data_IF_201487065396
#
_entry.id   IF_201487065396
#
_cell.length_a   1.000
_cell.length_b   1.000
_cell.length_c   1.000
_cell.angle_alpha   90.00
_cell.angle_beta   90.00
_cell.angle_gamma   90.00
#
_symmetry.space_group_name_H-M   'P 1'
#
loop_
_entity.id
_entity.type
_entity.pdbx_description
1 polymer ?
#
# COMPACT_ATOMS: atom_id res chain seq x y z
N UNK A 1 19.88 -23.97 21.42
CA UNK A 1 20.60 -24.19 19.81
C UNK A 1 20.68 -22.49 19.10
N UNK A 2 22.15 -21.68 19.24
CA UNK A 2 21.31 -20.45 18.70
C UNK A 2 22.17 -20.75 17.30
N UNK A 3 21.19 -20.25 15.86
CA UNK A 3 21.86 -19.96 14.82
C UNK A 3 22.22 -18.62 14.39
N UNK A 4 23.47 -18.38 14.46
CA UNK A 4 23.89 -17.12 14.34
C UNK A 4 24.52 -16.87 12.81
N UNK A 5 23.58 -16.23 11.84
CA UNK A 5 23.95 -15.69 10.77
C UNK A 5 24.41 -14.72 10.43
N UNK A 6 25.70 -14.68 9.51
CA UNK A 6 26.96 -13.42 9.67
C UNK A 6 26.36 -12.50 8.59
N UNK A 7 26.60 -11.72 8.42
CA UNK A 7 26.34 -10.47 7.12
C UNK A 7 27.42 -10.80 6.79
N UNK A 8 27.62 -10.77 5.70
CA UNK A 8 28.18 -10.33 4.58
C UNK A 8 28.20 -9.41 3.69
N UNK A 9 28.63 -8.06 3.88
CA UNK A 9 28.93 -6.60 3.63
C UNK A 9 29.65 -6.67 2.35
N UNK A 10 29.38 -6.90 1.08
CA UNK A 10 30.04 -6.44 -0.11
C UNK A 10 30.03 -5.31 -0.64
N UNK A 11 30.61 -4.53 -0.12
CA UNK A 11 30.69 -2.80 -1.06
C UNK A 11 31.41 -2.59 -2.19
N UNK A 12 30.36 -2.32 -3.30
CA UNK A 12 31.13 -1.75 -4.23
C UNK A 12 30.50 -0.71 -4.56
N UNK A 13 31.00 0.38 -4.81
CA UNK A 13 30.92 2.14 -5.02
C UNK A 13 31.93 2.11 -6.19
N UNK A 14 31.35 2.41 -7.68
CA UNK A 14 32.13 3.23 -8.85
C UNK A 14 31.06 2.85 -10.16
N UNK A 15 30.60 3.90 -10.52
CA UNK A 15 30.61 5.53 -10.77
C UNK A 15 29.61 6.47 -11.34
N UNK A 16 29.88 7.57 -10.94
CA UNK A 16 28.86 8.63 -11.86
C UNK A 16 29.44 8.84 -13.11
N UNK A 17 28.30 9.02 -14.25
CA UNK A 17 28.05 10.03 -15.11
C UNK A 17 27.26 9.50 -16.09
N UNK A 18 26.06 9.39 -16.74
CA UNK A 18 25.44 9.81 -18.10
C UNK A 18 24.05 10.58 -18.40
N UNK A 19 23.78 11.80 -18.42
CA UNK A 19 21.98 11.80 -18.31
C UNK A 19 21.36 11.48 -19.47
N UNK A 20 20.24 10.86 -18.83
CA UNK A 20 19.08 11.91 -20.18
C UNK A 20 17.90 11.62 -19.39
N UNK A 21 17.21 13.07 -18.69
CA UNK A 21 16.11 13.32 -18.59
C UNK A 21 15.43 13.83 -20.16
N UNK A 22 14.29 13.38 -20.56
CA UNK A 22 13.74 13.54 -21.49
C UNK A 22 12.21 12.25 -21.75
N UNK A 23 11.20 12.62 -21.41
CA UNK A 23 10.04 12.23 -21.97
C UNK A 23 8.92 12.79 -20.69
N UNK A 24 8.84 14.12 -20.84
CA UNK A 24 8.05 14.74 -20.33
C UNK A 24 7.07 15.35 -22.15
N UNK A 25 6.53 14.59 -22.23
CA UNK A 25 6.59 14.42 -23.80
C UNK A 25 4.90 14.33 -24.15
N UNK A 26 4.24 14.14 -23.32
CA UNK A 26 2.76 13.21 -23.38
C UNK A 26 1.57 14.32 -22.91
N UNK A 27 2.06 15.44 -22.86
CA UNK A 27 0.81 16.53 -21.87
C UNK A 27 0.30 17.01 -23.59
N UNK A 28 0.40 17.16 -24.57
CA UNK A 28 -0.02 18.29 -25.79
C UNK A 28 -1.25 16.94 -26.30
N UNK A 29 -1.67 15.86 -25.85
CA UNK A 29 -3.01 15.27 -26.36
C UNK A 29 -4.17 15.73 -25.35
N UNK A 30 -4.18 16.57 -24.45
CA UNK A 30 -5.60 16.98 -23.70
C UNK A 30 -6.33 17.41 -24.66
N UNK A 31 -5.59 18.29 -25.84
CA UNK A 31 -6.51 18.93 -26.58
C UNK A 31 -7.37 18.40 -27.94
N UNK A 32 -8.24 18.65 -28.39
CA UNK A 32 -8.44 18.20 -29.64
C UNK A 32 -9.07 16.99 -30.49
N UNK A 33 -10.07 16.37 -30.00
CA UNK A 33 -11.39 16.26 -31.56
C UNK A 33 -10.37 15.43 -32.40
N UNK A 34 -10.39 14.05 -32.58
CA UNK A 34 -11.00 13.29 -33.83
C UNK A 34 -9.95 12.82 -34.96
N UNK A 35 -9.60 11.66 -33.96
CA UNK A 35 -9.37 10.46 -35.67
C UNK A 35 -9.32 8.93 -35.32
N UNK A 36 -9.98 8.21 -35.99
CA UNK A 36 -10.32 6.75 -35.58
C UNK A 36 -8.93 6.21 -35.69
N UNK A 37 -8.00 6.10 -35.16
CA UNK A 37 -7.09 5.01 -35.44
C UNK A 37 -6.73 3.99 -33.97
N UNK A 38 -6.84 2.92 -34.32
CA UNK A 38 -6.91 1.58 -33.45
C UNK A 38 -5.86 1.52 -32.24
N UNK A 39 -6.47 2.17 -31.12
CA UNK A 39 -6.07 2.32 -30.37
C UNK A 39 -5.79 1.25 -29.06
N UNK A 40 -4.78 0.54 -29.66
CA UNK A 40 -4.69 -0.70 -28.88
C UNK A 40 -3.89 0.03 -27.15
N UNK A 41 -4.84 0.05 -26.36
CA UNK A 41 -5.09 0.78 -25.46
C UNK A 41 -3.65 0.00 -24.58
N UNK A 42 -2.61 0.55 -23.91
CA UNK A 42 -1.60 -0.03 -23.09
C UNK A 42 -1.64 -0.69 -21.84
N UNK A 43 -2.26 -1.69 -21.76
CA UNK A 43 -2.62 -2.34 -20.97
C UNK A 43 -1.64 -2.53 -19.69
N UNK A 44 -0.60 -3.16 -20.46
CA UNK A 44 0.57 -3.47 -19.64
C UNK A 44 1.18 -2.04 -19.14
N UNK A 45 1.32 -0.87 -19.19
CA UNK A 45 1.93 0.14 -18.23
C UNK A 45 0.70 0.36 -17.40
N UNK A 46 -0.14 0.45 -17.39
CA UNK A 46 -1.69 0.49 -16.58
C UNK A 46 -1.64 -0.41 -15.52
N UNK A 47 -1.58 -1.65 -16.12
CA UNK A 47 -1.28 -3.31 -15.00
C UNK A 47 -0.28 -2.64 -13.88
N UNK A 48 1.06 -2.40 -14.42
CA UNK A 48 2.27 -2.45 -13.86
C UNK A 48 2.09 -1.38 -12.62
N UNK A 49 1.56 0.22 -13.13
CA UNK A 49 0.89 1.21 -12.57
C UNK A 49 0.35 0.40 -11.15
N UNK A 50 -0.74 0.17 -11.24
CA UNK A 50 -2.17 -0.34 -10.82
C UNK A 50 -1.35 -1.24 -9.98
N UNK A 51 -0.47 -2.24 -10.20
CA UNK A 51 0.04 -3.17 -9.40
C UNK A 51 0.76 -3.02 -8.51
N UNK A 52 1.79 -1.39 -8.95
CA UNK A 52 2.93 -0.83 -7.85
C UNK A 52 2.25 0.14 -7.13
N UNK A 53 1.16 0.45 -7.26
CA UNK A 53 0.17 1.71 -6.74
C UNK A 53 -0.41 0.59 -5.23
N UNK A 54 -0.73 -0.31 -5.98
CA UNK A 54 -1.54 -1.20 -4.55
C UNK A 54 -0.41 -1.83 -3.63
N UNK A 55 0.52 -2.07 -4.25
CA UNK A 55 1.40 -2.63 -3.13
C UNK A 55 2.23 -1.32 -2.11
N UNK A 56 2.06 -0.17 -3.02
CA UNK A 56 2.34 1.02 -2.46
C UNK A 56 1.73 1.54 -1.32
N UNK A 57 -0.15 1.19 -1.08
CA UNK A 57 -0.33 1.34 -0.44
C UNK A 57 -0.81 0.41 0.45
N UNK A 58 -0.39 -0.89 0.28
CA UNK A 58 -0.45 -1.81 1.44
C UNK A 58 1.15 -1.62 2.04
N UNK A 59 1.99 -1.02 1.86
CA UNK A 59 3.48 -0.58 2.24
C UNK A 59 2.90 0.39 3.71
N UNK A 60 2.21 1.70 3.02
CA UNK A 60 1.53 2.58 4.06
C UNK A 60 1.05 2.27 5.09
N UNK A 61 0.00 1.14 4.41
CA UNK A 61 -0.63 0.24 6.07
C UNK A 61 0.51 -0.67 6.60
N UNK A 62 1.29 -0.85 6.14
CA UNK A 62 2.50 -1.96 6.90
C UNK A 62 3.08 -0.31 7.85
N UNK A 63 3.41 -0.11 7.39
CA UNK A 63 4.31 1.17 8.64
C UNK A 63 3.39 1.58 9.12
N UNK A 64 1.96 1.58 9.35
CA UNK A 64 0.81 2.07 10.28
C UNK A 64 0.99 0.64 11.45
N UNK A 65 0.81 -0.20 10.87
CA UNK A 65 0.54 -1.65 11.47
C UNK A 65 1.86 -1.73 12.28
N UNK A 66 3.07 -1.51 11.66
CA UNK A 66 4.66 -1.41 12.47
C UNK A 66 4.33 -0.19 13.62
N UNK A 67 3.85 0.81 13.53
CA UNK A 67 3.95 2.07 14.51
C UNK A 67 2.75 1.71 15.55
N UNK A 68 1.65 1.14 14.90
CA UNK A 68 0.44 0.84 16.00
C UNK A 68 1.30 -0.21 16.82
N UNK A 69 1.40 -1.11 15.92
CA UNK A 69 2.10 -2.57 16.73
C UNK A 69 3.08 -2.20 18.00
N UNK A 70 3.83 -1.11 17.73
CA UNK A 70 5.12 -0.71 18.53
C UNK A 70 4.52 0.20 19.41
N UNK A 71 3.70 0.94 19.70
CA UNK A 71 2.54 2.11 20.41
C UNK A 71 1.95 0.72 21.19
N UNK A 72 1.19 -0.45 20.56
CA UNK A 72 0.46 -1.27 21.48
C UNK A 72 1.45 -1.96 22.16
N UNK A 73 2.96 -2.46 22.16
CA UNK A 73 3.72 -3.70 22.94
C UNK A 73 3.78 -4.58 21.80
N UNK A 74 3.37 -4.77 20.71
CA UNK A 74 3.26 -5.82 20.01
C UNK A 74 4.49 -5.65 19.10
N UNK A 75 5.24 -5.89 19.70
CA UNK A 75 6.81 -5.53 19.18
C UNK A 75 7.10 -7.04 17.78
N UNK A 76 6.70 -7.90 17.99
CA UNK A 76 7.08 -9.13 16.99
C UNK A 76 6.51 -8.80 15.66
N UNK A 77 4.97 -7.95 15.60
CA UNK A 77 4.09 -8.07 14.60
C UNK A 77 4.74 -6.76 13.87
N UNK A 78 5.18 -5.69 14.93
CA UNK A 78 5.57 -4.73 14.39
C UNK A 78 6.83 -4.65 13.48
N UNK A 79 7.70 -6.00 13.95
CA UNK A 79 8.95 -5.92 13.58
C UNK A 79 8.89 -6.38 12.19
N UNK A 80 7.63 -7.90 12.36
CA UNK A 80 7.37 -8.16 11.28
C UNK A 80 6.80 -7.06 9.71
N UNK A 81 5.94 -6.39 10.03
CA UNK A 81 5.55 -5.17 9.53
C UNK A 81 6.55 -4.53 8.83
N UNK A 82 7.25 -3.99 9.43
CA UNK A 82 8.66 -3.19 9.39
C UNK A 82 9.27 -4.05 7.88
N UNK A 83 9.71 -5.39 8.27
CA UNK A 83 10.69 -6.38 7.47
C UNK A 83 10.10 -6.97 6.61
N UNK A 84 9.01 -6.76 6.21
CA UNK A 84 8.27 -6.52 5.16
C UNK A 84 7.78 -5.51 3.96
N UNK A 85 8.00 -4.13 4.99
CA UNK A 85 7.82 -3.16 4.21
C UNK A 85 9.41 -2.76 3.52
N UNK A 86 10.47 -3.30 4.10
CA UNK A 86 12.05 -3.31 3.76
C UNK A 86 12.34 -4.04 2.05
N UNK A 87 11.60 -5.30 2.50
CA UNK A 87 11.60 -6.27 1.35
C UNK A 87 11.03 -5.25 0.27
N UNK A 88 9.56 -5.12 0.31
CA UNK A 88 8.67 -4.34 -0.90
C UNK A 88 9.16 -3.36 -1.55
N UNK A 89 9.77 -2.55 -0.27
CA UNK A 89 10.41 -1.15 -1.08
C UNK A 89 11.90 -1.40 -1.69
N UNK A 90 12.31 -2.29 -1.34
CA UNK A 90 13.90 -2.68 -2.02
C UNK A 90 13.40 -3.28 -3.41
N UNK A 91 12.58 -4.04 -3.49
CA UNK A 91 12.40 -4.54 -4.49
C UNK A 91 12.14 -4.11 -6.01
N UNK A 92 12.78 -4.55 -6.59
CA UNK A 92 13.07 -3.52 -8.37
C UNK A 92 11.66 -3.73 -9.58
N UNK A 93 11.14 -4.70 -8.67
CA UNK A 93 9.73 -5.13 -9.49
C UNK A 93 8.57 -5.66 -8.55
N UNK A 94 7.37 -4.89 -9.04
CA UNK A 94 6.33 -4.49 -7.78
C UNK A 94 5.20 -5.96 -9.24
N UNK A 95 5.08 -7.14 -8.30
CA UNK A 95 4.22 -8.13 -9.29
C UNK A 95 3.11 -8.20 -9.08
N UNK A 96 2.67 -9.45 -9.28
CA UNK A 96 1.19 -9.99 -8.29
C UNK A 96 2.09 -10.75 -7.17
N UNK A 97 3.23 -11.33 -7.13
CA UNK A 97 3.66 -11.63 -5.88
C UNK A 97 3.88 -11.20 -5.41
N UNK A 98 4.47 -9.50 -5.31
CA UNK A 98 4.74 -8.57 -4.07
C UNK A 98 3.30 -7.87 -4.32
N UNK A 99 2.47 -8.08 -4.74
CA UNK A 99 1.20 -7.36 -3.48
C UNK A 99 0.17 -8.52 -3.20
N UNK A 100 0.46 -9.68 -3.05
CA UNK A 100 0.40 -10.82 -2.71
C UNK A 100 0.76 -11.07 -0.94
N UNK A 101 2.08 -10.80 -0.87
CA UNK A 101 2.67 -10.52 0.31
C UNK A 101 1.95 -9.53 1.05
N UNK A 102 1.98 -8.01 0.16
CA UNK A 102 1.77 -7.24 0.74
C UNK A 102 0.20 -7.14 1.62
N UNK A 103 -0.77 -7.78 0.87
CA UNK A 103 -1.73 -8.05 1.41
C UNK A 103 -1.92 -8.96 2.65
N UNK A 104 -1.40 -10.76 2.01
CA UNK A 104 -1.25 -11.34 3.58
C UNK A 104 -0.43 -10.44 4.87
N UNK A 105 0.51 -9.70 4.74
CA UNK A 105 1.15 -9.10 5.82
C UNK A 105 0.51 -8.28 6.52
N UNK A 106 -0.40 -7.65 5.70
CA UNK A 106 -1.31 -6.66 6.00
C UNK A 106 -2.63 -7.51 7.15
N UNK A 107 -3.13 -8.58 6.67
CA UNK A 107 -3.32 -9.53 7.27
C UNK A 107 -3.34 -9.86 8.32
N UNK A 108 -2.35 -10.46 8.77
CA UNK A 108 -1.42 -10.90 9.74
C UNK A 108 -0.94 -9.92 10.93
N UNK A 109 -0.93 -8.92 10.45
CA UNK A 109 -0.29 -7.62 11.58
C UNK A 109 -1.63 -6.77 12.16
N UNK A 110 -2.69 -6.53 11.03
CA UNK A 110 -3.74 -6.08 11.32
C UNK A 110 -4.58 -6.99 12.59
N UNK A 111 -4.66 -8.04 12.63
CA UNK A 111 -5.45 -8.90 13.27
C UNK A 111 -4.90 -8.77 14.83
N UNK A 112 -3.43 -9.14 14.92
CA UNK A 112 -2.93 -8.67 15.78
C UNK A 112 -3.41 -7.42 16.95
N UNK A 113 -3.25 -6.11 16.13
CA UNK A 113 -3.64 -4.66 16.38
C UNK A 113 -4.94 -4.03 16.81
N UNK A 114 -5.59 -4.86 15.83
CA UNK A 114 -7.50 -4.93 16.48
C UNK A 114 -7.40 -5.85 17.42
N UNK A 115 -6.94 -6.92 17.96
CA UNK A 115 -7.42 -7.48 18.99
C UNK A 115 -6.78 -6.75 19.99
N UNK A 116 -5.93 -6.31 19.85
CA UNK A 116 -4.87 -5.71 21.30
C UNK A 116 -5.79 -3.97 21.47
N UNK A 117 -6.42 -3.48 20.49
CA UNK A 117 -7.30 -2.09 20.26
C UNK A 117 -8.56 -2.47 21.20
N UNK A 118 -9.40 -3.80 21.20
CA UNK A 118 -10.01 -3.78 21.91
C UNK A 118 -9.92 -4.31 23.26
N UNK A 119 -8.64 -4.61 23.60
CA UNK A 119 -8.34 -4.05 25.21
C UNK A 119 -8.47 -3.10 25.94
N UNK A 120 -8.36 -1.91 25.20
CA UNK A 120 -8.16 -0.55 25.38
C UNK A 120 -6.89 -0.37 26.35
N UNK A 121 -5.46 -0.98 25.95
CA UNK A 121 -4.95 -0.20 26.59
C UNK A 121 -4.52 1.19 26.64
N UNK A 122 -3.90 1.47 28.22
CA UNK A 122 -3.46 2.87 28.02
C UNK A 122 -2.11 2.90 27.86
N UNK A 123 -2.30 3.91 26.87
CA UNK A 123 -1.08 4.39 26.50
C UNK A 123 0.11 5.69 26.98
N UNK A 124 1.31 5.75 27.17
CA UNK A 124 1.39 6.58 27.55
C UNK A 124 2.13 7.66 26.60
N UNK A 125 2.79 8.69 27.07
CA UNK A 125 2.84 10.21 26.01
C UNK A 125 3.84 9.40 24.81
N UNK A 126 4.64 8.87 24.71
CA UNK A 126 5.71 7.92 23.70
C UNK A 126 4.73 7.40 22.57
N UNK A 127 4.11 6.40 23.63
CA UNK A 127 3.24 5.63 22.82
C UNK A 127 2.18 5.89 22.25
N UNK A 128 1.74 6.98 22.82
CA UNK A 128 0.42 7.57 21.84
C UNK A 128 1.02 8.36 20.98
N UNK A 129 2.25 8.94 20.96
CA UNK A 129 2.52 9.98 19.47
C UNK A 129 3.15 8.64 18.27
N UNK A 130 3.78 7.33 19.01
CA UNK A 130 3.70 6.49 18.12
C UNK A 130 2.81 5.88 17.26
N UNK A 131 1.20 6.12 17.92
CA UNK A 131 0.30 5.58 17.46
C UNK A 131 -0.27 6.80 16.56
N UNK A 132 0.13 8.20 17.05
CA UNK A 132 -0.67 9.34 16.00
C UNK A 132 -0.15 9.06 14.83
N UNK A 133 1.44 8.76 14.72
CA UNK A 133 2.45 8.15 13.76
C UNK A 133 1.37 7.42 12.84
N UNK A 134 1.08 6.11 13.45
CA UNK A 134 0.55 5.19 12.48
C UNK A 134 -0.74 5.03 11.98
N UNK A 135 -1.22 6.03 12.67
CA UNK A 135 -2.52 6.50 12.23
C UNK A 135 -2.49 7.42 11.03
N UNK A 136 -1.42 8.37 11.28
CA UNK A 136 -0.77 9.15 9.34
C UNK A 136 -0.76 8.04 8.55
N UNK A 137 0.17 7.18 8.92
CA UNK A 137 0.46 6.07 7.92
C UNK A 137 -1.18 5.46 7.26
N UNK A 138 -1.70 5.10 8.30
CA UNK A 138 -2.74 4.92 7.76
C UNK A 138 -3.68 5.20 7.01
N UNK A 139 -3.83 6.44 7.31
CA UNK A 139 -4.66 7.55 6.36
C UNK A 139 -4.22 7.36 5.15
N UNK A 140 -2.60 7.81 5.02
CA UNK A 140 -1.98 7.74 3.57
C UNK A 140 -2.16 6.73 2.54
N UNK A 141 -1.78 5.35 3.95
CA UNK A 141 -2.51 4.07 2.75
C UNK A 141 -4.05 3.57 2.24
N UNK A 142 -4.81 4.44 3.20
CA UNK A 142 -6.45 5.11 2.74
C UNK A 142 -6.50 5.82 1.43
N UNK A 143 -5.46 6.61 1.61
CA UNK A 143 -5.62 8.28 0.65
C UNK A 143 -4.81 7.31 -0.78
N UNK A 144 -4.26 6.45 -0.54
CA UNK A 144 -4.22 6.24 -1.85
C UNK A 144 -5.13 4.79 -2.75
N UNK A 145 -5.55 3.99 -1.48
CA UNK A 145 -6.55 3.34 -1.97
C UNK A 145 -7.83 3.81 -2.30
N UNK A 146 -8.29 5.16 -2.13
CA UNK A 146 -9.64 5.86 -2.68
C UNK A 146 -8.86 6.23 -3.88
N UNK A 147 -7.75 6.80 -4.48
CA UNK A 147 -7.38 7.50 -5.66
C UNK A 147 -7.03 5.91 -6.57
N UNK A 148 -7.33 5.19 -5.98
CA UNK A 148 -7.03 4.05 -6.91
C UNK A 148 -8.12 3.19 -7.53
N UNK A 149 -8.95 3.82 -6.89
CA UNK A 149 -10.83 2.87 -7.00
C UNK A 149 -11.08 3.40 -8.49
N UNK A 150 -10.48 4.39 -9.05
CA UNK A 150 -11.34 4.20 -10.74
C UNK A 150 -10.52 3.69 -11.34
N UNK A 151 -9.18 3.46 -11.29
CA UNK A 151 -7.96 2.38 -12.20
C UNK A 151 -8.60 1.08 -11.81
N UNK A 152 -8.82 0.87 -10.43
CA UNK A 152 -9.13 -0.69 -10.57
C UNK A 152 -10.22 -1.30 -11.45
N UNK A 153 -11.44 0.33 -11.21
CA UNK A 153 -13.02 -0.38 -12.08
C UNK A 153 -12.48 -0.39 -13.64
N UNK A 154 -12.32 0.95 -13.75
CA UNK A 154 -11.29 0.93 -15.32
C UNK A 154 -10.79 -0.49 -15.99
N UNK A 155 -9.73 -0.96 -15.21
CA UNK A 155 -8.95 -2.17 -15.35
C UNK A 155 -9.95 -3.31 -15.55
N UNK A 156 -10.92 -3.67 -14.74
CA UNK A 156 -12.24 -4.68 -13.96
C UNK A 156 -12.88 -4.56 -15.75
N UNK A 157 -13.24 -3.49 -16.21
CA UNK A 157 -13.95 -2.96 -17.10
C UNK A 157 -13.52 -3.52 -18.73
N UNK A 158 -12.33 -2.68 -18.10
CA UNK A 158 -11.07 -3.25 -19.96
C UNK A 158 -10.73 -4.78 -20.00
N UNK A 159 -10.60 -5.28 -18.60
CA UNK A 159 -10.23 -6.82 -18.23
C UNK A 159 -11.54 -7.11 -19.10
N UNK A 160 -13.08 -7.46 -18.77
CA UNK A 160 -14.19 -7.83 -19.37
C UNK A 160 -14.35 -7.58 -20.83
N UNK A 161 -13.72 -6.97 -21.87
CA UNK A 161 -13.48 -6.90 -22.97
C UNK A 161 -12.50 -6.78 -23.50
N UNK A 162 -11.11 -7.46 -22.68
CA UNK A 162 -10.18 -8.16 -23.33
C UNK A 162 -10.19 -9.65 -24.22
N UNK A 163 -9.25 -9.79 -24.54
CA UNK A 163 -9.00 -10.85 -25.48
C UNK A 163 -8.31 -11.80 -24.67
N UNK A 164 -8.64 -13.40 -24.53
CA UNK A 164 -8.18 -14.28 -23.61
C UNK A 164 -6.29 -14.56 -23.48
N UNK A 165 -6.02 -13.73 -24.67
CA UNK A 165 -4.95 -13.86 -24.73
C UNK A 165 -4.34 -12.95 -24.05
N UNK A 166 -4.89 -11.60 -24.04
CA UNK A 166 -4.17 -10.46 -22.98
C UNK A 166 -5.04 -10.45 -21.57
N UNK A 167 -5.66 -11.49 -21.56
CA UNK A 167 -5.64 -11.87 -20.13
C UNK A 167 -4.70 -12.66 -19.33
N UNK A 168 -3.89 -13.17 -20.25
CA UNK A 168 -2.32 -14.34 -19.82
C UNK A 168 -1.62 -13.80 -19.17
N UNK A 169 -1.74 -12.14 -19.74
CA UNK A 169 -0.68 -11.62 -19.07
C UNK A 169 -0.97 -10.37 -18.14
N UNK A 170 -2.09 -10.66 -17.83
CA UNK A 170 -3.12 -9.25 -16.75
C UNK A 170 -2.66 -9.62 -15.17
N UNK A 171 -2.37 -11.08 -14.82
CA UNK A 171 -2.30 -11.65 -13.65
C UNK A 171 -2.39 -10.95 -12.17
N UNK A 172 -1.20 -10.02 -12.48
CA UNK A 172 -0.90 -8.88 -11.13
C UNK A 172 -2.35 -7.78 -11.10
N UNK A 173 -3.13 -7.52 -11.99
CA UNK A 173 -3.54 -6.19 -12.37
C UNK A 173 -5.10 -7.12 -12.14
N UNK A 174 -5.49 -8.53 -12.41
CA UNK A 174 -6.33 -9.40 -12.13
C UNK A 174 -7.23 -9.72 -10.83
N UNK A 175 -5.34 -9.94 -9.75
CA UNK A 175 -5.30 -10.00 -8.26
C UNK A 175 -5.76 -8.81 -7.61
N UNK A 176 -5.27 -7.70 -7.85
CA UNK A 176 -5.95 -6.18 -7.55
C UNK A 176 -7.14 -6.16 -7.87
N UNK A 177 -8.13 -6.25 -8.88
CA UNK A 177 -9.45 -5.69 -9.02
C UNK A 177 -10.18 -6.74 -8.04
N UNK A 178 -9.07 -8.01 -7.70
CA UNK A 178 -10.36 -9.10 -7.26
C UNK A 178 -10.07 -8.86 -5.81
N UNK A 179 -8.62 -8.34 -5.26
CA UNK A 179 -8.32 -7.99 -3.35
C UNK A 179 -8.94 -6.92 -3.34
N UNK A 180 -8.79 -5.39 -3.95
CA UNK A 180 -9.09 -3.92 -3.77
C UNK A 180 -10.35 -3.81 -3.10
N UNK A 181 -11.47 -4.56 -3.30
CA UNK A 181 -12.99 -4.01 -2.95
C UNK A 181 -12.61 -4.41 -1.27
N UNK A 182 -12.52 -6.13 -0.79
CA UNK A 182 -12.03 -6.33 0.19
C UNK A 182 -10.70 -5.50 1.26
N UNK A 183 -9.72 -5.38 0.74
CA UNK A 183 -8.90 -4.71 1.38
C UNK A 183 -9.13 -3.19 1.77
N UNK A 184 -10.03 -2.45 0.75
CA UNK A 184 -10.41 -1.01 1.00
C UNK A 184 -11.18 -1.18 2.41
N UNK A 185 -12.16 -2.06 2.27
CA UNK A 185 -13.15 -2.50 3.36
C UNK A 185 -12.44 -2.64 4.88
N UNK A 186 -11.72 -3.34 4.56
CA UNK A 186 -10.87 -3.81 5.60
C UNK A 186 -9.80 -3.03 6.43
N UNK A 187 -9.18 -2.07 5.89
CA UNK A 187 -8.86 -0.72 5.73
C UNK A 187 -9.34 0.09 6.46
N UNK A 188 -10.85 0.29 6.02
CA UNK A 188 -11.50 1.32 6.25
C UNK A 188 -11.55 0.77 7.75
N UNK A 189 -12.27 -0.27 7.71
CA UNK A 189 -12.49 -0.63 9.54
C UNK A 189 -11.40 -0.44 10.51
N UNK A 190 -10.48 -0.82 9.93
CA UNK A 190 -9.37 -0.14 10.85
C UNK A 190 -8.75 1.11 10.88
N UNK A 191 -8.81 1.46 9.91
CA UNK A 191 -8.40 3.31 10.56
C UNK A 191 -9.65 3.75 11.29
N UNK A 192 -11.01 3.42 11.27
CA UNK A 192 -12.10 3.68 12.08
C UNK A 192 -12.13 2.80 13.33
N UNK A 193 -11.61 2.07 13.29
CA UNK A 193 -11.28 1.35 15.06
C UNK A 193 -10.17 1.89 15.91
N UNK A 194 -9.14 1.98 14.99
CA UNK A 194 -7.91 2.98 15.57
C UNK A 194 -8.09 4.64 15.74
N UNK A 195 -8.67 5.68 14.71
CA UNK A 195 -9.40 6.96 15.18
C UNK A 195 -10.07 6.56 16.44
N UNK A 196 -11.40 5.70 16.29
CA UNK A 196 -11.92 5.48 17.91
C UNK A 196 -11.29 5.18 19.11
N UNK A 197 -10.28 4.16 19.22
CA UNK A 197 -9.21 4.19 20.17
C UNK A 197 -8.32 5.58 19.96
N UNK A 198 -7.88 6.16 19.27
CA UNK A 198 -7.20 7.10 19.64
C UNK A 198 -7.81 8.15 20.27
N UNK A 199 -9.11 8.98 20.11
CA UNK A 199 -9.97 9.44 20.65
C UNK A 199 -9.89 9.09 21.83
N UNK A 200 -10.49 7.70 22.19
CA UNK A 200 -10.55 7.34 23.64
C UNK A 200 -9.56 7.38 24.70
N UNK A 201 -7.81 7.50 24.00
CA UNK A 201 -7.01 7.11 24.96
C UNK A 201 -6.86 9.35 24.63
N UNK A 202 -7.19 9.77 24.59
CA UNK A 202 -6.66 11.40 24.04
C UNK A 202 -5.81 11.41 23.28
N UNK A 203 -5.85 10.69 22.31
CA UNK A 203 -4.78 10.92 21.00
C UNK A 203 -5.32 12.43 20.34
N UNK A 204 -4.40 13.02 19.52
CA UNK A 204 -4.88 13.72 18.64
C UNK A 204 -5.00 12.85 17.02
N UNK A 205 -5.91 13.09 16.56
CA UNK A 205 -6.31 12.45 14.82
C UNK A 205 -5.90 13.56 14.16
N UNK A 206 -4.67 12.65 13.33
CA UNK A 206 -4.61 13.65 12.34
C UNK A 206 -5.74 14.48 11.49
N UNK A 207 -5.83 15.38 10.51
CA UNK A 207 -6.75 15.92 9.82
C UNK A 207 -6.72 15.01 8.54
N UNK A 208 -6.00 14.27 8.23
CA UNK A 208 -5.63 13.55 6.95
C UNK A 208 -6.64 11.91 7.24
N UNK A 209 -6.42 11.28 8.55
CA UNK A 209 -6.92 10.48 8.84
C UNK A 209 -8.42 10.53 8.81
N UNK A 210 -8.81 11.34 9.24
CA UNK A 210 -10.22 11.92 9.20
C UNK A 210 -11.02 11.95 7.69
N UNK A 211 -10.09 12.64 6.75
CA UNK A 211 -10.46 12.91 5.57
C UNK A 211 -10.55 11.43 4.62
N UNK A 212 -9.59 11.07 5.28
CA UNK A 212 -9.52 9.59 4.43
C UNK A 212 -10.11 8.62 4.97
N UNK A 213 -11.06 8.28 6.20
CA UNK A 213 -11.84 7.79 6.23
C UNK A 213 -13.34 8.77 6.00
N UNK A 214 -13.42 9.78 5.34
CA UNK A 214 -14.45 10.34 4.56
C UNK A 214 -14.47 10.14 2.89
N UNK A 215 -13.98 9.40 2.61
CA UNK A 215 -12.84 9.29 1.35
C UNK A 215 -13.35 7.85 0.84
N UNK A 216 -13.48 7.07 2.06
CA UNK A 216 -14.11 5.52 1.73
C UNK A 216 -15.73 5.46 0.93
#
# INVERSE_FOLDING_TARGET
MKKIIACAVAAAFVGVSGASYAQLGGLTSLVGGGSKSDSSVDLSGQQAALVKNYVAANIDVLNANAKMGEALGLKTQAEQAAAVVAQLSSGSTQDKDSASKAVNAVGDTSGAIAAKLKEKPVLDDASKKTFAQGLGHLALGMVHYAGMRNDVTSMGTNMKSASPMALTSLGGAAYVVSNFPGSMTEAGKALKNAIDFARSNGIEVPSDATKALAAL
#
